data_IF_337978251882
#
_entry.id   IF_337978251882
#
_cell.length_a   1.000
_cell.length_b   1.000
_cell.length_c   1.000
_cell.angle_alpha   90.00
_cell.angle_beta   90.00
_cell.angle_gamma   90.00
#
_symmetry.space_group_name_H-M   'P 1'
#
loop_
_entity.id
_entity.type
_entity.pdbx_description
1 polymer ?
#
# COMPACT_ATOMS: atom_id res chain seq x y z
N UNK A 1 11.73 26.92 0.63
CA UNK A 1 10.20 26.65 0.44
C UNK A 1 9.62 25.49 0.81
N UNK A 2 8.47 25.26 1.09
CA UNK A 2 7.53 23.75 0.98
C UNK A 2 6.80 23.80 0.56
N UNK A 3 6.84 22.44 -0.05
CA UNK A 3 5.96 22.08 -1.45
C UNK A 3 4.96 20.74 -0.99
N UNK A 4 3.78 21.06 -1.37
CA UNK A 4 2.85 19.48 -1.12
C UNK A 4 2.12 19.20 -2.35
N UNK A 5 2.62 18.13 -2.60
CA UNK A 5 2.84 17.57 -4.21
C UNK A 5 1.74 16.28 -3.99
N UNK A 6 0.74 16.24 -4.89
CA UNK A 6 -0.94 15.31 -4.45
C UNK A 6 0.07 14.69 -5.94
N UNK A 7 -0.06 13.16 -5.91
CA UNK A 7 0.43 12.79 -7.45
C UNK A 7 -0.52 11.37 -6.60
N UNK A 8 -1.04 10.62 -8.01
CA UNK A 8 -1.26 9.57 -8.57
C UNK A 8 -0.57 8.77 -9.76
N UNK A 9 -0.23 7.48 -9.82
CA UNK A 9 0.68 7.10 -10.95
C UNK A 9 1.74 8.25 -11.69
N UNK A 10 2.13 8.53 -12.63
CA UNK A 10 2.84 9.03 -13.22
C UNK A 10 1.75 11.04 -13.35
N UNK A 11 1.10 10.86 -12.79
CA UNK A 11 0.56 12.42 -12.61
C UNK A 11 0.37 12.88 -11.11
N UNK A 12 1.08 14.26 -11.13
CA UNK A 12 1.20 15.34 -10.08
C UNK A 12 0.83 16.16 -9.90
N UNK A 13 0.61 17.12 -8.79
CA UNK A 13 0.17 18.53 -8.74
C UNK A 13 1.05 19.51 -7.29
N UNK A 14 1.57 20.55 -7.74
CA UNK A 14 2.55 20.24 -6.88
C UNK A 14 2.23 22.13 -6.51
N UNK A 15 2.29 22.49 -5.07
CA UNK A 15 1.63 23.60 -4.28
C UNK A 15 2.74 24.05 -3.79
N UNK A 16 2.94 25.22 -3.62
CA UNK A 16 3.81 25.79 -2.91
C UNK A 16 2.80 26.29 -1.29
N UNK A 17 3.58 26.36 -0.32
CA UNK A 17 3.06 26.78 1.00
C UNK A 17 3.61 27.23 1.63
N UNK A 18 4.80 28.27 0.99
CA UNK A 18 5.77 29.24 2.04
C UNK A 18 6.78 28.48 2.40
N UNK A 19 7.04 29.38 3.25
CA UNK A 19 8.40 28.54 4.20
C UNK A 19 7.87 27.91 5.50
N UNK A 20 9.10 27.14 6.09
CA UNK A 20 8.79 26.27 7.58
C UNK A 20 8.23 27.07 8.40
N UNK A 21 9.12 28.41 8.47
CA UNK A 21 8.78 29.28 9.25
C UNK A 21 7.38 30.38 9.36
N UNK A 22 6.99 30.39 7.74
CA UNK A 22 5.91 31.12 7.34
C UNK A 22 4.73 30.16 6.58
N UNK A 23 3.86 28.98 7.12
CA UNK A 23 3.04 28.62 6.03
C UNK A 23 2.20 29.49 5.53
N UNK A 24 1.78 29.10 4.08
CA UNK A 24 0.94 29.90 3.39
C UNK A 24 0.41 29.20 2.13
N UNK A 25 -0.64 28.14 2.87
CA UNK A 25 -1.74 27.65 1.68
C UNK A 25 -1.86 28.50 0.73
N UNK A 26 -1.56 27.64 -0.37
CA UNK A 26 -2.14 28.45 -1.51
C UNK A 26 -3.91 28.65 -1.85
N UNK A 27 -5.02 29.97 -2.12
CA UNK A 27 -6.42 30.04 -2.20
C UNK A 27 -6.72 28.71 -3.03
N UNK A 28 -5.97 28.41 -4.00
CA UNK A 28 -7.14 27.11 -4.77
C UNK A 28 -6.14 26.05 -4.82
N UNK A 29 -6.68 24.80 -4.17
CA UNK A 29 -6.09 23.58 -4.21
C UNK A 29 -7.01 22.38 -4.48
N UNK A 30 -7.84 22.47 -5.60
CA UNK A 30 -8.11 22.18 -6.31
C UNK A 30 -7.66 20.88 -7.31
N UNK A 31 -8.11 19.77 -7.37
CA UNK A 31 -6.93 18.87 -8.12
C UNK A 31 -7.23 18.52 -9.49
N UNK A 32 -7.08 19.34 -10.44
CA UNK A 32 -7.06 19.75 -12.16
C UNK A 32 -6.63 18.45 -13.09
N UNK A 33 -5.57 17.93 -12.27
CA UNK A 33 -4.32 16.70 -13.28
C UNK A 33 -4.71 15.48 -12.79
N UNK A 34 -5.25 15.47 -11.66
CA UNK A 34 -5.94 14.18 -10.98
C UNK A 34 -6.84 13.96 -11.29
N UNK A 35 -7.11 11.89 -12.10
CA UNK A 35 -8.42 11.57 -11.95
C UNK A 35 -9.36 11.25 -11.08
N UNK A 36 -10.67 12.25 -11.48
CA UNK A 36 -11.68 11.87 -9.87
C UNK A 36 -12.08 10.82 -9.91
N UNK A 37 -11.79 10.10 -8.17
CA UNK A 37 -11.91 8.87 -7.98
C UNK A 37 -11.27 7.85 -7.29
N UNK A 38 -9.37 8.60 -8.58
CA UNK A 38 -8.18 7.83 -7.72
C UNK A 38 -7.85 7.98 -6.25
N UNK A 39 -6.93 7.71 -5.62
CA UNK A 39 -6.72 7.52 -4.08
C UNK A 39 -5.58 8.56 -4.53
N UNK A 40 -5.41 9.72 -4.44
CA UNK A 40 -4.47 10.72 -3.87
C UNK A 40 -3.48 10.48 -2.65
N UNK A 41 -2.15 10.84 -3.50
CA UNK A 41 -1.02 10.53 -2.18
C UNK A 41 -0.66 11.91 -2.04
N UNK A 42 -0.38 12.48 -0.99
CA UNK A 42 0.50 13.44 -0.86
C UNK A 42 1.76 13.55 -0.64
N UNK A 43 2.78 14.13 -1.00
CA UNK A 43 4.31 14.35 -0.54
C UNK A 43 4.85 15.49 -0.07
N UNK A 44 5.57 15.89 0.94
CA UNK A 44 5.71 17.38 1.71
C UNK A 44 7.15 17.31 1.37
N UNK A 45 7.76 18.30 0.56
CA UNK A 45 9.45 18.75 0.38
C UNK A 45 9.54 19.78 1.04
N UNK A 46 10.60 20.12 1.98
CA UNK A 46 11.35 21.37 2.25
C UNK A 46 12.60 21.22 0.84
N UNK A 47 12.23 22.38 0.43
CA UNK A 47 13.25 22.64 -0.46
C UNK A 47 14.09 23.94 0.03
N UNK A 48 15.49 23.76 -0.44
CA UNK A 48 16.79 25.09 -0.35
C UNK A 48 15.98 26.05 -1.62
N UNK A 49 15.80 27.12 -1.32
CA UNK A 49 15.66 28.33 -2.46
C UNK A 49 16.54 29.47 -1.91
N UNK A 50 17.35 29.22 -0.96
CA UNK A 50 18.21 30.78 -0.27
C UNK A 50 19.63 30.54 -1.01
N UNK A 51 20.57 29.20 -0.68
CA UNK A 51 22.04 28.76 -0.38
C UNK A 51 21.84 27.43 -1.40
N UNK A 52 21.49 26.67 -1.09
CA UNK A 52 21.33 25.44 -2.42
C UNK A 52 19.89 25.40 -2.92
N UNK A 53 20.06 26.11 -4.65
CA UNK A 53 19.02 26.44 -4.77
C UNK A 53 18.34 24.84 -5.36
N UNK A 54 17.03 24.37 -4.94
CA UNK A 54 16.76 22.87 -5.43
C UNK A 54 17.18 21.81 -4.48
N UNK A 55 18.10 22.10 -3.49
CA UNK A 55 18.20 21.00 -2.70
C UNK A 55 16.92 20.54 -1.61
N UNK A 56 16.79 18.98 -1.74
CA UNK A 56 15.76 19.22 -0.99
C UNK A 56 16.37 18.86 0.63
N UNK A 57 15.99 19.34 1.84
CA UNK A 57 16.59 19.54 2.95
C UNK A 57 15.46 18.24 3.76
N UNK A 58 14.33 18.08 3.46
CA UNK A 58 13.61 17.12 4.04
C UNK A 58 12.05 16.43 3.10
N UNK A 59 11.83 15.42 3.38
CA UNK A 59 10.53 14.82 2.77
C UNK A 59 9.97 14.09 3.38
N UNK A 60 8.90 14.14 3.15
CA UNK A 60 7.47 13.27 3.69
C UNK A 60 6.67 12.94 2.39
N UNK A 61 6.70 11.42 1.98
CA UNK A 61 5.93 11.07 1.22
C UNK A 61 4.92 9.76 1.74
N UNK A 62 4.01 9.06 0.74
CA UNK A 62 3.12 8.66 0.49
C UNK A 62 1.57 9.03 1.27
N UNK A 63 1.40 10.25 2.06
CA UNK A 63 0.44 10.55 2.90
C UNK A 63 -0.56 10.76 2.35
N UNK A 64 -2.04 9.66 2.84
CA UNK A 64 -3.33 9.48 2.77
C UNK A 64 -4.59 10.88 3.38
N UNK A 65 -4.67 11.23 2.35
CA UNK A 65 -5.84 12.58 3.03
C UNK A 65 -7.00 11.46 3.92
N UNK A 66 -7.09 11.95 5.47
CA UNK A 66 -7.69 11.46 5.94
C UNK A 66 -9.52 11.97 6.16
N UNK A 67 -9.88 10.91 5.80
CA UNK A 67 -12.08 11.64 6.03
C UNK A 67 -12.34 11.41 7.29
N UNK A 68 -12.38 13.06 8.14
CA UNK A 68 -12.61 13.31 9.33
C UNK A 68 -14.14 12.78 9.96
N UNK A 69 -14.97 12.17 9.43
CA UNK A 69 -16.10 11.24 9.88
C UNK A 69 -15.67 10.50 10.31
N UNK A 70 -14.58 9.35 10.30
CA UNK A 70 -14.07 8.34 10.51
C UNK A 70 -13.49 8.46 12.09
N UNK A 71 -14.21 7.98 12.85
CA UNK A 71 -14.17 8.32 14.26
C UNK A 71 -12.73 7.30 14.82
N UNK A 72 -12.13 6.79 13.76
CA UNK A 72 -10.68 6.14 14.32
C UNK A 72 -9.74 6.44 14.33
N UNK A 73 -9.00 7.52 14.42
CA UNK A 73 -7.71 8.22 14.29
C UNK A 73 -6.83 7.38 14.83
N UNK A 74 -6.06 6.64 14.04
CA UNK A 74 -4.70 5.55 13.88
C UNK A 74 -4.80 4.58 13.02
N UNK A 75 -5.53 4.61 12.38
CA UNK A 75 -4.87 3.14 11.27
C UNK A 75 -4.46 3.92 9.86
N UNK A 76 -3.28 3.71 10.08
CA UNK A 76 -2.73 3.33 8.57
C UNK A 76 -3.34 2.25 7.48
N UNK A 77 -3.73 2.78 6.86
CA UNK A 77 -4.15 2.45 5.47
C UNK A 77 -3.19 1.54 4.83
N UNK A 78 -2.07 0.67 4.78
CA UNK A 78 -1.63 -0.03 4.15
C UNK A 78 -1.64 -0.57 2.88
N UNK A 79 -2.63 -0.67 2.23
CA UNK A 79 -2.73 -1.10 0.76
C UNK A 79 -4.61 -0.26 0.77
N UNK A 80 -4.14 0.58 -0.25
CA UNK A 80 -5.47 1.29 -0.33
C UNK A 80 -6.03 0.21 -1.65
N UNK A 81 -7.13 0.37 -1.82
CA UNK A 81 -8.24 -0.37 -3.02
C UNK A 81 -8.81 0.52 -3.96
N UNK A 82 -8.43 0.63 -5.08
CA UNK A 82 -8.93 1.51 -6.34
C UNK A 82 -9.62 0.34 -7.33
N UNK A 83 -10.41 0.87 -7.89
CA UNK A 83 -11.54 -0.05 -8.89
C UNK A 83 -11.00 0.37 -10.67
N UNK A 84 -10.99 -0.36 -11.38
CA UNK A 84 -10.64 0.42 -12.21
C UNK A 84 -10.77 -0.87 -13.60
N UNK A 85 -10.86 -0.53 -14.90
CA UNK A 85 -10.79 -1.42 -16.25
C UNK A 85 -9.80 -2.04 -15.89
N UNK A 86 -9.61 -3.79 -15.89
CA UNK A 86 -8.16 -4.49 -16.51
C UNK A 86 -8.82 -5.46 -17.15
N UNK A 87 -9.00 -5.05 -17.94
CA UNK A 87 -10.05 -6.25 -18.84
C UNK A 87 -9.86 -7.72 -18.16
N UNK A 88 -9.42 -8.75 -18.60
CA UNK A 88 -10.11 -10.20 -18.18
C UNK A 88 -9.73 -10.13 -16.58
N UNK A 89 -8.51 -9.47 -15.86
CA UNK A 89 -7.59 -9.65 -14.92
C UNK A 89 -8.89 -9.17 -13.90
N UNK A 90 -8.73 -10.16 -12.75
CA UNK A 90 -9.78 -9.36 -11.36
C UNK A 90 -9.56 -8.53 -10.56
N UNK A 91 -8.19 -8.94 -10.69
CA UNK A 91 -7.02 -8.01 -9.74
C UNK A 91 -6.01 -7.95 -10.09
N UNK A 92 -5.22 -7.03 -9.52
CA UNK A 92 -3.84 -6.90 -9.68
C UNK A 92 -3.04 -6.18 -8.35
N UNK A 93 -1.37 -6.19 -8.02
CA UNK A 93 -1.30 -5.29 -7.54
C UNK A 93 -0.34 -3.97 -8.73
N UNK A 94 -0.27 -3.14 -8.04
CA UNK A 94 0.40 -1.86 -8.85
C UNK A 94 1.36 -1.35 -7.61
N UNK A 95 2.40 -1.13 -8.41
CA UNK A 95 3.81 -0.59 -7.67
C UNK A 95 4.67 0.97 -7.45
N UNK A 96 3.48 1.68 -8.11
CA UNK A 96 4.33 3.27 -8.77
C UNK A 96 5.28 3.74 -7.48
N UNK A 97 5.08 4.22 -6.62
CA UNK A 97 5.41 4.94 -5.54
C UNK A 97 4.93 4.03 -4.44
N UNK A 98 3.91 3.51 -4.34
CA UNK A 98 3.35 2.36 -2.89
C UNK A 98 2.63 0.96 -3.23
N UNK A 99 2.32 0.13 -2.98
CA UNK A 99 1.12 -0.67 -3.25
C UNK A 99 -0.59 -0.49 -3.10
N UNK A 100 -1.01 -0.84 -4.42
CA UNK A 100 -2.05 -0.27 -4.39
C UNK A 100 -2.67 -1.81 -5.06
N UNK A 101 -3.72 -1.92 -4.42
CA UNK A 101 -4.80 -3.28 -4.75
C UNK A 101 -5.56 -2.76 -6.17
N UNK A 102 -5.52 -3.21 -7.53
CA UNK A 102 -6.20 -2.51 -8.18
C UNK A 102 -7.52 -3.98 -8.79
N UNK A 103 -8.58 -3.27 -8.13
CA UNK A 103 -9.96 -4.33 -8.55
C UNK A 103 -10.73 -4.33 -10.04
N UNK A 104 -10.92 -5.18 -10.46
CA UNK A 104 -11.62 -4.91 -11.50
C UNK A 104 -13.47 -5.10 -11.52
N UNK A 105 -13.22 -2.92 -12.38
CA UNK A 105 -14.90 -2.89 -12.13
C UNK A 105 -15.83 -3.04 -13.32
N UNK A 106 -15.33 -3.97 -14.33
CA UNK A 106 -16.20 -4.71 -15.57
C UNK A 106 -16.03 -6.04 -15.40
N UNK A 107 -16.09 -6.79 -14.52
CA UNK A 107 -16.33 -8.14 -14.09
C UNK A 107 -17.67 -8.73 -14.58
N UNK A 108 -17.76 -9.43 -16.16
CA UNK A 108 -19.12 -9.62 -17.25
C UNK A 108 -20.23 -10.37 -15.26
N UNK A 109 -21.28 -9.71 -15.20
CA UNK A 109 -22.31 -10.55 -13.81
C UNK A 109 -22.13 -9.71 -13.02
N UNK A 110 -20.59 -9.11 -12.54
CA UNK A 110 -20.33 -8.73 -11.01
C UNK A 110 -20.97 -7.20 -11.15
N UNK A 111 -19.83 -6.43 -12.26
CA UNK A 111 -20.16 -4.84 -12.02
C UNK A 111 -20.01 -4.25 -11.04
N UNK A 112 -20.81 -3.55 -10.75
CA UNK A 112 -20.27 -2.70 -9.60
C UNK A 112 -20.47 -3.23 -8.06
N UNK A 113 -21.39 -4.30 -7.92
CA UNK A 113 -20.94 -5.20 -6.76
C UNK A 113 -19.81 -5.66 -6.01
N UNK A 114 -18.61 -5.46 -7.08
CA UNK A 114 -17.43 -6.04 -6.84
C UNK A 114 -16.92 -5.13 -5.46
N UNK A 115 -17.26 -3.66 -5.89
CA UNK A 115 -17.49 -2.81 -4.51
C UNK A 115 -17.41 -3.47 -2.94
N UNK A 116 -18.52 -4.49 -2.95
CA UNK A 116 -19.34 -4.97 -1.56
C UNK A 116 -18.30 -6.10 -1.46
N UNK A 117 -18.31 -6.67 -2.78
CA UNK A 117 -17.56 -8.29 -1.95
C UNK A 117 -16.27 -7.62 -1.92
N UNK A 118 -15.90 -6.64 -2.36
CA UNK A 118 -14.06 -6.32 -1.46
C UNK A 118 -14.20 -6.26 -0.67
N UNK A 119 -15.27 -5.38 0.41
CA UNK A 119 -15.50 -5.11 1.88
C UNK A 119 -15.71 -6.15 2.54
N UNK A 120 -16.99 -7.20 2.08
CA UNK A 120 -17.78 -7.66 2.97
C UNK A 120 -17.87 -9.30 2.96
N UNK A 121 -16.97 -9.62 1.08
CA UNK A 121 -16.90 -11.46 0.77
C UNK A 121 -16.00 -11.75 1.48
N UNK A 122 -16.25 -12.73 2.16
CA UNK A 122 -15.09 -14.03 3.25
C UNK A 122 -14.52 -14.56 2.18
N UNK A 123 -15.05 -15.09 1.37
CA UNK A 123 -14.68 -15.81 0.17
C UNK A 123 -13.36 -14.78 -0.70
N UNK A 124 -13.50 -13.95 -1.24
CA UNK A 124 -12.42 -12.85 -1.56
C UNK A 124 -11.96 -12.48 -0.46
N UNK A 125 -11.78 -12.25 0.75
CA UNK A 125 -11.00 -11.87 1.52
C UNK A 125 -9.67 -13.68 2.01
N UNK A 126 -10.16 -14.47 2.14
CA UNK A 126 -9.60 -15.88 2.47
C UNK A 126 -8.71 -16.10 0.87
N UNK A 127 -9.43 -15.86 -0.07
CA UNK A 127 -8.23 -16.13 -1.72
C UNK A 127 -7.56 -14.59 -2.02
N UNK A 128 -7.90 -13.95 -1.60
CA UNK A 128 -7.54 -12.45 -1.83
C UNK A 128 -6.16 -12.23 -1.19
N UNK A 129 -6.19 -11.69 0.13
CA UNK A 129 -5.45 -10.81 0.78
C UNK A 129 -4.52 -12.05 1.43
N UNK A 130 -4.23 -13.05 1.53
CA UNK A 130 -2.88 -13.81 1.55
C UNK A 130 -2.42 -14.35 0.21
N UNK A 131 -2.74 -14.19 -0.73
CA UNK A 131 -1.84 -14.01 -2.37
C UNK A 131 -1.47 -12.35 -2.02
N UNK A 132 -1.97 -11.67 -2.11
CA UNK A 132 -1.43 -10.34 -2.06
C UNK A 132 -0.40 -9.71 -1.06
N UNK A 133 -0.33 -10.85 0.29
CA UNK A 133 0.38 -10.57 1.32
C UNK A 133 1.59 -11.57 0.83
N UNK A 134 1.32 -12.48 -0.03
CA UNK A 134 2.73 -13.46 -0.61
C UNK A 134 3.49 -11.86 -1.54
N UNK A 135 2.47 -12.14 -2.48
CA UNK A 135 3.48 -10.70 -3.43
C UNK A 135 3.72 -9.90 -3.18
N UNK A 136 3.41 -9.07 -1.79
CA UNK A 136 3.80 -8.11 -1.63
C UNK A 136 5.07 -8.03 -1.36
N UNK A 137 5.52 -9.69 -0.32
CA UNK A 137 6.42 -9.92 0.88
C UNK A 137 7.23 -10.11 -0.32
N UNK A 138 6.95 -10.74 -1.53
CA UNK A 138 8.44 -11.81 -2.64
C UNK A 138 8.77 -10.44 -3.04
N UNK A 139 7.72 -9.17 -3.91
CA UNK A 139 8.49 -8.12 -3.78
C UNK A 139 9.27 -7.34 -3.31
N UNK A 140 8.69 -6.92 -1.77
CA UNK A 140 9.83 -6.47 -0.81
C UNK A 140 11.34 -7.35 -1.17
N UNK A 141 11.43 -8.53 -0.49
CA UNK A 141 12.28 -9.63 0.17
C UNK A 141 13.17 -9.85 -1.83
N UNK A 142 12.57 -10.35 -2.03
CA UNK A 142 13.12 -11.05 -3.50
C UNK A 142 13.25 -10.38 -5.03
N UNK A 143 12.45 -9.04 -4.95
CA UNK A 143 12.72 -8.24 -6.24
C UNK A 143 13.52 -7.11 -6.22
N UNK A 144 12.59 -6.65 -5.00
CA UNK A 144 13.43 -5.45 -4.63
C UNK A 144 14.53 -5.52 -3.24
N UNK A 145 14.83 -6.49 -2.73
CA UNK A 145 16.38 -7.43 -2.13
C UNK A 145 16.29 -5.94 -1.29
N UNK A 146 15.13 -5.51 -0.33
CA UNK A 146 15.34 -4.69 0.35
C UNK A 146 15.47 -4.95 1.60
N UNK A 147 16.53 -3.89 2.35
CA UNK A 147 17.22 -4.37 3.50
C UNK A 147 15.88 -4.82 4.46
N UNK A 148 15.81 -5.52 5.39
CA UNK A 148 14.80 -6.16 6.09
C UNK A 148 15.03 -5.12 7.66
N UNK A 149 16.36 -4.75 7.87
CA UNK A 149 16.77 -4.05 8.90
C UNK A 149 16.45 -2.31 8.56
N UNK A 150 16.06 -1.89 7.61
CA UNK A 150 15.81 -0.64 7.63
C UNK A 150 15.04 -0.15 8.37
N UNK A 151 14.94 1.09 8.88
CA UNK A 151 14.32 1.93 9.81
C UNK A 151 13.72 2.56 9.79
N UNK A 152 13.74 3.45 8.30
CA UNK A 152 12.69 4.40 7.14
C UNK A 152 10.87 4.09 7.45
N UNK A 153 10.62 4.35 8.27
CA UNK A 153 9.23 4.00 8.20
C UNK A 153 8.38 5.14 6.89
N UNK A 154 8.91 6.01 6.19
CA UNK A 154 8.44 6.70 5.19
C UNK A 154 8.75 5.80 3.78
N UNK A 155 9.49 4.71 4.29
CA UNK A 155 9.35 3.75 3.01
C UNK A 155 8.12 2.61 3.34
N UNK A 156 7.50 2.41 2.49
CA UNK A 156 6.50 1.11 2.62
C UNK A 156 6.74 -0.03 2.34
N UNK A 157 8.03 -0.13 1.59
CA UNK A 157 8.10 -1.45 2.43
C UNK A 157 8.66 -2.05 4.08
N UNK A 158 8.85 -0.95 5.10
CA UNK A 158 9.43 -1.52 6.36
C UNK A 158 7.84 -1.41 6.95
N UNK A 159 7.30 -0.24 6.40
CA UNK A 159 6.07 -0.64 6.76
C UNK A 159 4.88 -1.84 6.80
N UNK A 160 5.33 -2.51 5.62
CA UNK A 160 4.98 -4.12 6.02
C UNK A 160 5.69 -5.08 6.57
N UNK A 161 6.87 -4.87 6.42
CA UNK A 161 7.82 -5.93 7.37
C UNK A 161 7.30 -5.07 9.19
N UNK A 162 7.03 -4.05 8.64
CA UNK A 162 6.45 -4.05 10.85
C UNK A 162 5.04 -4.23 11.07
N UNK A 163 4.19 -4.42 10.08
CA UNK A 163 2.98 -4.80 9.89
C UNK A 163 2.95 -6.65 10.24
N UNK A 164 3.80 -7.06 9.56
CA UNK A 164 3.93 -8.61 9.84
C UNK A 164 4.43 -8.64 11.23
N UNK A 165 5.15 -8.13 12.02
CA UNK A 165 5.48 -8.34 12.90
C UNK A 165 4.67 -8.12 14.13
N UNK A 166 3.18 -8.04 13.57
CA UNK A 166 2.29 -7.70 14.81
C UNK A 166 1.69 -9.22 14.74
N UNK A 167 2.07 -10.07 14.05
CA UNK A 167 1.27 -11.62 13.81
C UNK A 167 2.23 -12.63 13.66
N UNK A 168 3.65 -12.40 13.00
CA UNK A 168 4.76 -13.25 13.26
C UNK A 168 5.93 -12.69 13.43
N UNK A 169 6.70 -13.03 15.06
CA UNK A 169 7.40 -12.49 15.52
C UNK A 169 8.91 -12.58 14.61
N UNK A 170 8.84 -13.61 13.87
CA UNK A 170 10.47 -14.15 13.59
C UNK A 170 11.01 -12.95 12.43
N UNK A 171 12.09 -12.46 12.72
CA UNK A 171 12.79 -10.93 11.72
C UNK A 171 13.05 -12.29 10.31
N UNK A 172 12.54 -11.31 9.48
CA UNK A 172 13.44 -11.37 8.15
C UNK A 172 14.25 -11.79 7.65
N UNK A 173 14.84 -12.44 6.70
CA UNK A 173 16.24 -12.76 6.56
C UNK A 173 16.89 -11.64 5.84
N UNK A 174 18.11 -11.90 5.77
CA UNK A 174 18.78 -10.79 5.17
C UNK A 174 19.31 -11.16 3.50
N UNK A 175 19.46 -10.60 2.73
CA UNK A 175 19.92 -11.56 1.26
C UNK A 175 21.35 -11.36 1.78
N UNK A 176 22.02 -11.90 1.39
CA UNK A 176 23.36 -11.99 0.75
C UNK A 176 23.83 -12.82 -0.65
N UNK A 177 24.14 -11.96 -1.96
CA UNK A 177 24.64 -12.19 -2.77
C UNK A 177 25.27 -12.96 -2.94
N UNK A 178 26.20 -13.59 -2.24
CA UNK A 178 27.31 -14.35 -2.08
C UNK A 178 26.93 -15.75 -1.45
N UNK A 179 26.11 -15.76 -0.84
CA UNK A 179 25.20 -17.19 -0.38
C UNK A 179 23.49 -17.56 -1.04
N UNK A 180 23.73 -18.10 -1.83
CA UNK A 180 22.42 -18.39 -2.65
C UNK A 180 21.24 -19.44 -1.75
N UNK A 181 21.56 -20.07 -0.36
CA UNK A 181 20.70 -19.92 0.86
C UNK A 181 19.56 -19.13 0.72
N UNK A 182 20.18 -18.19 0.92
CA UNK A 182 19.30 -16.50 1.63
C UNK A 182 18.40 -16.48 0.81
N UNK A 183 18.12 -16.62 -0.29
CA UNK A 183 16.75 -16.55 -0.95
C UNK A 183 15.87 -18.14 -0.28
N UNK A 184 16.33 -18.79 -0.54
CA UNK A 184 15.51 -20.17 -0.09
C UNK A 184 15.17 -19.91 1.20
N UNK A 185 15.38 -19.44 2.35
CA UNK A 185 15.53 -18.66 3.64
C UNK A 185 14.53 -17.90 3.36
N UNK A 186 14.41 -16.50 2.62
CA UNK A 186 13.22 -15.64 2.54
C UNK A 186 12.20 -16.16 2.07
N UNK A 187 11.87 -17.13 1.21
CA UNK A 187 10.77 -18.09 0.60
C UNK A 187 10.10 -18.54 1.66
N UNK A 188 10.73 -19.19 2.29
CA UNK A 188 10.43 -20.19 3.76
C UNK A 188 9.72 -18.80 4.52
N UNK A 189 10.22 -17.97 4.79
CA UNK A 189 9.91 -16.70 6.23
C UNK A 189 8.94 -16.86 4.97
N UNK A 190 8.43 -15.62 3.90
CA UNK A 190 7.54 -15.65 3.77
C UNK A 190 6.59 -16.44 3.78
N UNK A 191 6.25 -17.40 3.40
CA UNK A 191 5.19 -19.09 3.53
C UNK A 191 5.06 -18.69 5.10
N UNK A 192 6.05 -19.17 5.43
CA UNK A 192 5.45 -18.80 7.32
C UNK A 192 5.07 -17.99 7.98
N UNK A 193 5.15 -16.35 7.49
CA UNK A 193 4.42 -15.03 7.51
C UNK A 193 2.76 -14.95 7.10
N UNK A 194 2.97 -15.75 5.99
CA UNK A 194 1.58 -16.25 5.42
C UNK A 194 1.03 -17.09 5.59
N UNK A 195 1.16 -17.68 6.34
CA UNK A 195 0.91 -18.58 7.24
C UNK A 195 0.19 -18.19 8.94
N UNK A 196 1.14 -17.58 9.32
CA UNK A 196 0.65 -16.95 10.62
C UNK A 196 -0.03 -16.02 10.30
N UNK A 197 -0.49 -15.17 9.37
CA UNK A 197 -1.67 -14.11 9.02
C UNK A 197 -2.79 -15.19 8.86
N UNK A 198 -2.36 -16.21 7.91
CA UNK A 198 -3.99 -16.75 7.70
C UNK A 198 -4.46 -17.78 9.05
N UNK A 199 -3.92 -17.90 9.87
CA UNK A 199 -4.16 -18.67 11.49
C UNK A 199 -4.36 -17.16 12.36
N UNK A 200 -3.98 -15.92 12.26
CA UNK A 200 -4.96 -15.07 13.10
C UNK A 200 -5.69 -14.53 12.71
N UNK A 201 -6.21 -14.40 10.98
CA UNK A 201 -7.39 -14.04 10.60
C UNK A 201 -8.50 -15.41 10.28
N UNK A 202 -8.41 -16.69 10.56
CA UNK A 202 -8.92 -17.56 10.47
C UNK A 202 -9.61 -17.44 8.98
N UNK A 203 -8.36 -17.93 7.80
CA UNK A 203 -8.71 -17.56 6.49
C UNK A 203 -9.19 -19.11 6.22
N UNK A 204 -9.09 -19.96 6.49
CA UNK A 204 -9.46 -21.41 5.66
C UNK A 204 -10.87 -21.29 6.63
N UNK A 205 -11.44 -20.96 7.97
CA UNK A 205 -13.05 -20.97 8.30
C UNK A 205 -13.47 -19.87 7.63
N UNK A 206 -13.43 -18.78 7.30
CA UNK A 206 -14.32 -17.91 6.54
C UNK A 206 -14.52 -18.45 5.07
N UNK A 207 -13.64 -19.12 4.45
CA UNK A 207 -13.83 -19.57 3.33
C UNK A 207 -14.74 -21.06 2.73
N UNK A 208 -14.47 -21.92 4.22
CA UNK A 208 -15.43 -23.09 4.65
C UNK A 208 -17.14 -22.42 4.61
N UNK A 209 -17.20 -21.39 5.69
CA UNK A 209 -18.52 -20.66 6.07
C UNK A 209 -19.28 -20.22 5.33
N UNK A 210 -18.29 -19.42 4.26
CA UNK A 210 -19.00 -19.45 2.63
C UNK A 210 -19.66 -20.34 1.66
N UNK A 211 -18.91 -21.15 1.90
CA UNK A 211 -19.01 -22.68 0.99
C UNK A 211 -20.60 -23.57 1.70
N UNK A 212 -20.58 -23.32 2.84
CA UNK A 212 -21.41 -24.36 3.18
C UNK A 212 -22.98 -23.22 2.99
N UNK A 213 -22.62 -21.83 3.26
CA UNK A 213 -23.93 -20.81 2.37
C UNK A 213 -24.46 -20.95 1.11
N UNK A 214 -23.34 -21.83 0.08
CA UNK A 214 -23.55 -22.02 -1.40
C UNK A 214 -24.55 -23.03 -1.64
N UNK A 215 -23.88 -24.44 -0.29
CA UNK A 215 -24.60 -25.47 -0.45
C UNK A 215 -25.78 -25.76 0.09
N UNK A 216 -26.57 -24.89 0.79
CA UNK A 216 -27.82 -24.91 1.33
C UNK A 216 -28.48 -24.59 0.80
#
# INVERSE_FOLDING_TARGET
MVFIEAYYDSSYMRFPFGTVGQIRPPSNRELTDIDRGSIVFFRVKVVDESEQVGKILAEADGIVPHNMESVSAKRLCLLPVVFKDLGPAVWRLQYDSRPVLEVNNRIPGVGDAIKDIVRTDRAFFALVWPAVLRELLTKILIIDEHDPLDVDLGNWRVQWLVFVRLFYAHQAPQFFSDDPSTREEQLRWIDEAVRAFCSVHGVAEKYGSTRQEVLA
#
